data_IF_118700832356
#
_entry.id   IF_118700832356
#
_cell.length_a   1.000
_cell.length_b   1.000
_cell.length_c   1.000
_cell.angle_alpha   90.00
_cell.angle_beta   90.00
_cell.angle_gamma   90.00
#
_symmetry.space_group_name_H-M   'P 1'
#
loop_
_entity.id
_entity.type
_entity.pdbx_description
1 polymer ?
#
# COMPACT_ATOMS: atom_id res chain seq x y z
N UNK A 1 -3.97 -25.04 14.38
CA UNK A 1 -4.63 -23.98 13.66
C UNK A 1 -3.22 -23.17 12.87
N UNK A 2 -3.35 -22.84 11.83
CA UNK A 2 -2.28 -22.32 10.91
C UNK A 2 -2.71 -20.39 11.38
N UNK A 3 -1.93 -19.84 11.42
CA UNK A 3 -1.85 -18.02 11.85
C UNK A 3 -2.15 -17.86 10.54
N UNK A 4 -3.24 -16.43 10.76
CA UNK A 4 -3.71 -16.07 9.48
C UNK A 4 -2.97 -14.43 10.06
N UNK A 5 -2.49 -13.67 8.99
CA UNK A 5 -1.79 -12.28 9.18
C UNK A 5 -1.59 -12.53 7.80
N UNK A 6 -1.46 -10.28 8.32
CA UNK A 6 -1.58 -9.58 6.53
C UNK A 6 0.06 -9.62 6.14
N UNK A 7 0.38 -9.79 5.05
CA UNK A 7 1.66 -9.91 4.54
C UNK A 7 2.08 -8.86 3.92
N UNK A 8 1.66 -7.88 3.63
CA UNK A 8 1.83 -6.50 3.00
C UNK A 8 3.00 -5.72 3.49
N UNK A 9 4.04 -5.39 2.57
CA UNK A 9 5.06 -4.41 3.01
C UNK A 9 5.28 -2.90 3.01
N UNK A 10 5.70 -2.23 3.59
CA UNK A 10 5.74 -0.93 3.86
C UNK A 10 6.23 -0.31 2.58
N UNK A 11 5.73 0.45 1.64
CA UNK A 11 6.26 0.56 0.43
C UNK A 11 6.99 2.12 0.13
N UNK A 12 7.50 2.34 -1.02
CA UNK A 12 7.83 4.10 -0.92
C UNK A 12 7.26 3.97 -2.85
N UNK A 13 7.35 5.60 -2.50
CA UNK A 13 6.94 6.15 -4.24
C UNK A 13 7.67 7.47 -4.17
N UNK A 14 7.70 7.90 -5.84
CA UNK A 14 7.77 9.29 -5.71
C UNK A 14 6.85 10.28 -5.53
N UNK A 15 7.08 11.55 -5.32
CA UNK A 15 5.73 12.57 -4.95
C UNK A 15 5.80 12.70 -6.45
N UNK A 16 4.42 13.47 -6.57
CA UNK A 16 3.63 13.70 -7.64
C UNK A 16 3.08 12.15 -8.51
N UNK A 17 3.32 11.05 -8.30
CA UNK A 17 3.08 9.64 -8.51
C UNK A 17 2.16 9.10 -7.49
N UNK A 18 1.26 8.34 -8.09
CA UNK A 18 0.33 7.21 -7.82
C UNK A 18 1.10 5.85 -7.50
N UNK A 19 0.97 5.54 -6.15
CA UNK A 19 0.86 4.41 -6.10
C UNK A 19 -0.42 3.16 -5.83
N UNK A 20 -0.41 1.87 -6.66
CA UNK A 20 -1.44 0.56 -6.38
C UNK A 20 -0.44 -0.15 -5.26
N UNK A 21 -1.32 -0.63 -4.26
CA UNK A 21 -0.21 -1.60 -3.58
C UNK A 21 -1.60 -2.66 -3.53
N UNK A 22 -0.86 -3.90 -3.50
CA UNK A 22 -1.56 -5.13 -3.88
C UNK A 22 -1.74 -5.51 -2.22
N UNK A 23 -2.71 -5.45 -1.04
CA UNK A 23 -3.22 -6.68 -0.29
C UNK A 23 -2.65 -7.73 0.09
N UNK A 24 -2.19 -8.54 0.34
CA UNK A 24 -2.29 -9.95 0.85
C UNK A 24 -1.98 -10.28 2.07
N UNK A 25 -2.43 -11.36 2.10
CA UNK A 25 -2.51 -12.67 3.52
C UNK A 25 -1.92 -13.72 3.48
N UNK A 26 -1.20 -14.08 4.07
CA UNK A 26 -0.60 -15.75 4.19
C UNK A 26 -1.36 -16.83 3.75
N UNK A 27 -2.51 -16.68 3.59
CA UNK A 27 -3.44 -17.63 3.10
C UNK A 27 -4.98 -17.34 2.50
N UNK A 28 -4.72 -17.68 1.27
CA UNK A 28 -6.27 -17.14 0.36
C UNK A 28 -6.48 -15.99 0.38
N UNK A 29 -7.78 -15.81 -0.09
CA UNK A 29 -8.73 -14.32 -0.26
C UNK A 29 -9.13 -13.74 1.43
N UNK A 30 -8.90 -12.40 1.68
CA UNK A 30 -9.26 -11.74 2.55
C UNK A 30 -10.33 -10.10 2.25
N UNK A 31 -10.99 -9.94 3.08
CA UNK A 31 -11.56 -8.76 2.81
C UNK A 31 -10.55 -7.63 3.80
N UNK A 32 -10.92 -6.03 3.00
CA UNK A 32 -9.52 -5.67 3.72
C UNK A 32 -10.44 -4.23 4.03
N UNK A 33 -10.11 -3.70 5.09
CA UNK A 33 -10.76 -2.16 5.52
C UNK A 33 -9.66 -1.60 5.78
N UNK A 34 -9.55 -0.19 6.02
CA UNK A 34 -8.88 0.77 6.60
C UNK A 34 -9.65 1.01 7.57
N UNK A 35 -9.08 0.97 8.74
CA UNK A 35 -9.17 1.27 9.95
C UNK A 35 -8.62 2.58 11.09
N UNK A 36 -7.94 3.08 10.65
CA UNK A 36 -7.04 4.24 11.13
C UNK A 36 -6.00 5.12 10.12
N UNK A 37 -6.02 6.15 10.44
CA UNK A 37 -4.16 6.96 10.13
C UNK A 37 -4.82 7.84 9.41
N UNK A 38 -4.38 8.13 7.92
CA UNK A 38 -3.96 9.12 6.98
C UNK A 38 -5.28 8.56 5.95
N UNK A 39 -6.15 7.91 6.39
CA UNK A 39 -6.96 7.04 5.61
C UNK A 39 -7.69 7.94 4.48
N UNK A 40 -7.89 8.92 4.53
CA UNK A 40 -8.15 10.00 3.20
C UNK A 40 -7.63 10.05 1.85
N UNK A 41 -6.41 9.72 2.64
CA UNK A 41 -5.01 9.98 1.42
C UNK A 41 -5.39 8.37 0.50
N UNK A 42 -6.07 7.58 1.18
CA UNK A 42 -6.21 5.90 0.13
C UNK A 42 -7.51 6.34 -0.21
N UNK A 43 -7.33 5.03 -1.19
CA UNK A 43 -8.81 4.58 -1.78
C UNK A 43 -8.42 2.94 -2.17
N UNK A 44 -9.66 2.23 -1.19
CA UNK A 44 -9.29 0.75 -1.13
C UNK A 44 -10.34 0.42 -1.96
N UNK A 45 -9.89 -0.70 -3.12
CA UNK A 45 -11.13 -1.47 -4.09
C UNK A 45 -10.77 -2.94 -3.96
N UNK A 46 -11.18 -3.60 -3.16
CA UNK A 46 -11.08 -5.05 -3.04
C UNK A 46 -9.99 -5.21 -2.19
N UNK A 47 -8.49 -5.79 -2.39
CA UNK A 47 -7.76 -5.80 -1.83
C UNK A 47 -6.09 -4.89 -2.59
N UNK A 48 -7.14 -3.85 -3.23
CA UNK A 48 -6.10 -2.67 -4.17
C UNK A 48 -6.14 -1.33 -3.42
N UNK A 49 -4.94 -1.07 -2.50
CA UNK A 49 -5.17 0.23 -2.06
C UNK A 49 -4.00 1.55 -2.57
N UNK A 50 -5.07 1.81 -3.41
CA UNK A 50 -4.48 3.42 -4.16
C UNK A 50 -3.98 4.54 -3.50
N UNK A 51 -2.73 5.15 -3.53
CA UNK A 51 -2.03 6.00 -2.63
C UNK A 51 -1.72 7.28 -3.88
N UNK A 52 -2.40 8.01 -3.41
CA UNK A 52 -1.51 9.27 -4.52
C UNK A 52 -0.79 10.45 -4.07
N UNK A 53 0.41 10.41 -4.23
CA UNK A 53 1.46 11.00 -3.42
C UNK A 53 1.45 12.37 -4.26
N UNK A 54 1.19 13.68 -3.19
CA UNK A 54 1.24 15.10 -3.41
C UNK A 54 2.89 15.46 -3.44
N UNK A 55 2.87 16.71 -4.00
CA UNK A 55 4.01 17.72 -4.08
C UNK A 55 4.71 17.76 -2.52
N UNK A 56 5.81 17.55 -2.31
CA UNK A 56 6.72 17.66 -1.18
C UNK A 56 6.92 19.20 -1.09
N UNK A 57 6.26 19.35 0.43
CA UNK A 57 6.66 21.20 1.00
C UNK A 57 8.38 20.51 1.19
N UNK A 58 9.11 21.68 0.93
CA UNK A 58 10.27 21.77 1.61
C UNK A 58 11.04 20.77 1.03
N UNK A 59 11.11 20.06 0.14
CA UNK A 59 11.81 18.67 -0.03
C UNK A 59 12.39 17.94 0.78
N UNK A 60 11.64 17.63 2.07
CA UNK A 60 11.79 16.67 2.87
C UNK A 60 10.82 15.67 2.41
N UNK A 61 11.28 14.20 2.63
CA UNK A 61 10.11 12.93 2.92
C UNK A 61 9.19 13.22 3.28
N UNK A 62 7.91 12.69 3.40
CA UNK A 62 6.50 12.32 3.86
C UNK A 62 6.49 11.23 4.07
N UNK A 63 5.88 10.91 5.38
CA UNK A 63 5.50 9.39 5.97
C UNK A 63 4.06 9.32 5.68
N UNK A 64 2.99 8.62 5.17
CA UNK A 64 1.87 7.96 5.41
C UNK A 64 1.59 6.91 6.40
N UNK A 65 0.53 6.91 6.92
CA UNK A 65 0.20 5.65 7.81
C UNK A 65 -0.98 5.44 8.16
N UNK A 66 -1.49 4.12 7.46
CA UNK A 66 -2.85 3.69 7.43
C UNK A 66 -2.86 2.03 8.54
N UNK A 67 -3.97 1.91 9.45
CA UNK A 67 -3.92 1.03 9.72
C UNK A 67 -4.94 0.13 8.94
N UNK A 68 -4.47 -1.17 8.56
CA UNK A 68 -5.36 -2.23 7.69
C UNK A 68 -5.70 -3.67 8.56
N UNK A 69 -7.23 -3.75 8.37
CA UNK A 69 -7.73 -4.91 8.87
C UNK A 69 -7.97 -5.76 7.92
N UNK A 70 -7.46 -6.88 8.04
CA UNK A 70 -8.06 -8.28 6.90
C UNK A 70 -9.10 -9.39 8.03
N UNK A 71 -9.65 -9.60 7.05
CA UNK A 71 -11.16 -10.60 7.49
C UNK A 71 -10.95 -11.88 6.75
N UNK A 72 -11.01 -12.85 6.95
CA UNK A 72 -11.66 -14.11 6.27
C UNK A 72 -11.94 -14.56 6.94
N UNK A 73 -13.17 -15.38 6.13
CA UNK A 73 -14.44 -16.17 6.28
C UNK A 73 -13.81 -17.64 5.87
N UNK A 74 -13.99 -18.75 6.92
CA UNK A 74 -13.64 -19.92 6.50
C UNK A 74 -14.92 -20.84 6.18
N UNK A 75 -16.15 -20.36 7.21
CA UNK A 75 -17.53 -21.17 6.63
C UNK A 75 -18.22 -20.07 7.16
N UNK A 76 -19.56 -20.15 6.16
CA UNK A 76 -20.83 -19.36 6.14
C UNK A 76 -21.62 -20.31 6.87
N UNK A 77 -21.79 -21.15 7.27
CA UNK A 77 -22.86 -21.97 7.88
C UNK A 77 -22.51 -21.87 9.37
N UNK A 78 -21.24 -21.66 9.32
CA UNK A 78 -21.37 -21.67 11.10
C UNK A 78 -19.82 -20.37 11.10
N UNK A 79 -19.89 -19.63 11.59
CA UNK A 79 -19.30 -18.15 10.98
C UNK A 79 -17.87 -17.76 12.06
N UNK A 80 -17.34 -19.04 11.18
CA UNK A 80 -15.43 -18.95 11.49
C UNK A 80 -14.83 -18.30 10.98
N UNK A 81 -14.27 -17.03 11.35
CA UNK A 81 -13.09 -16.32 10.35
C UNK A 81 -12.25 -15.68 11.51
N UNK A 82 -11.33 -15.53 10.65
CA UNK A 82 -9.57 -14.76 11.56
C UNK A 82 -9.47 -13.94 10.86
N UNK A 83 -9.01 -12.65 11.61
CA UNK A 83 -8.73 -11.62 11.70
C UNK A 83 -7.55 -11.17 11.98
N UNK A 84 -6.78 -9.90 11.02
CA UNK A 84 -5.28 -9.61 11.33
C UNK A 84 -5.37 -8.28 11.44
N UNK A 85 -4.53 -7.81 12.38
CA UNK A 85 -4.39 -5.70 11.55
C UNK A 85 -2.98 -5.47 11.95
N UNK A 86 -2.50 -4.48 10.56
CA UNK A 86 -1.36 -4.18 10.62
C UNK A 86 -1.28 -2.61 10.29
N UNK A 87 -0.10 -1.78 10.71
CA UNK A 87 0.00 -0.63 10.01
C UNK A 87 1.06 -0.55 9.19
N UNK A 88 0.22 -0.10 8.07
CA UNK A 88 0.94 0.27 6.73
C UNK A 88 1.50 1.67 6.74
N UNK A 89 2.73 1.43 6.36
CA UNK A 89 3.76 2.73 5.74
C UNK A 89 4.07 2.93 4.63
N UNK A 90 3.64 4.11 4.27
CA UNK A 90 3.86 5.02 2.90
C UNK A 90 5.15 5.69 3.24
N UNK A 91 6.38 5.83 2.07
CA UNK A 91 7.58 7.30 2.18
C UNK A 91 7.00 7.54 1.06
N UNK A 92 7.15 9.22 0.88
CA UNK A 92 6.68 9.49 -0.18
C UNK A 92 8.42 10.50 0.02
N UNK A 93 8.82 10.20 -1.29
CA UNK A 93 10.58 11.08 -1.74
C UNK A 93 10.52 11.72 -3.22
N UNK A 94 11.40 12.76 -2.71
CA UNK A 94 11.19 13.63 -4.14
C UNK A 94 11.56 13.37 -5.15
N UNK A 95 10.78 13.69 -6.15
CA UNK A 95 10.94 13.11 -7.70
C UNK A 95 12.04 13.77 -8.47
N UNK A 96 13.28 13.69 -8.73
CA UNK A 96 14.54 14.73 -9.58
C UNK A 96 14.20 14.77 -10.69
N UNK A 97 13.16 14.13 -11.40
CA UNK A 97 12.17 14.68 -12.51
C UNK A 97 11.64 15.95 -12.72
N UNK A 98 11.44 16.43 -11.19
CA UNK A 98 10.44 17.48 -10.79
C UNK A 98 11.24 18.98 -9.83
N UNK A 99 12.30 18.44 -10.63
CA UNK A 99 13.31 20.00 -10.42
C UNK A 99 13.23 20.76 -11.49
N UNK A 100 12.37 20.81 -12.61
CA UNK A 100 12.72 21.08 -13.46
C UNK A 100 14.01 21.30 -14.23
N UNK A 101 15.09 20.18 -14.17
CA UNK A 101 16.10 20.20 -14.68
C UNK A 101 15.93 18.67 -15.90
N UNK A 102 16.09 19.10 -16.99
CA UNK A 102 16.36 17.36 -17.77
C UNK A 102 17.14 16.96 -17.07
N UNK A 103 16.47 15.56 -16.84
CA UNK A 103 17.02 14.49 -15.86
C UNK A 103 17.16 12.91 -17.16
N UNK A 104 17.65 12.49 -17.54
CA UNK A 104 17.60 11.20 -18.11
C UNK A 104 17.48 9.82 -17.20
N UNK A 105 16.22 9.19 -17.05
CA UNK A 105 15.94 8.50 -16.34
C UNK A 105 15.69 7.22 -17.24
N UNK A 106 16.70 6.06 -16.83
CA UNK A 106 16.56 4.54 -17.62
C UNK A 106 15.33 3.33 -16.84
N UNK A 107 14.25 4.31 -17.98
CA UNK A 107 12.93 2.93 -17.67
C UNK A 107 13.53 1.27 -17.82
N UNK A 108 13.35 1.08 -16.76
CA UNK A 108 13.34 -0.61 -16.43
C UNK A 108 13.53 -1.69 -17.54
N UNK A 109 14.54 -1.60 -18.31
CA UNK A 109 14.36 -2.36 -19.55
C UNK A 109 14.35 -4.05 -18.91
N UNK A 110 13.18 -4.33 -19.35
CA UNK A 110 12.34 -6.07 -18.91
C UNK A 110 12.99 -6.40 -20.03
N UNK A 111 14.07 -7.05 -19.96
CA UNK A 111 14.99 -8.04 -21.33
C UNK A 111 14.17 -9.41 -20.76
N UNK A 112 12.94 -9.90 -21.44
CA UNK A 112 12.74 -11.35 -20.66
C UNK A 112 13.70 -12.12 -22.12
N UNK A 113 14.62 -13.19 -21.37
CA UNK A 113 15.29 -13.74 -21.54
C UNK A 113 15.10 -15.08 -21.88
#
# INVERSE_FOLDING_TARGET
MLAFFITTNNVSTLENTSKVITLAVNAGSATFDITGGDADKFTLNGNKLTFKATALKGGNDATYRINIKATKVFDFHFPLFATDEQTLVVTVTNNPDNDGKFHITTADAFFYA
#
